data_IF_191416282868
#
_entry.id   IF_191416282868
#
_cell.length_a   1.000
_cell.length_b   1.000
_cell.length_c   1.000
_cell.angle_alpha   90.00
_cell.angle_beta   90.00
_cell.angle_gamma   90.00
#
_symmetry.space_group_name_H-M   'P 1'
#
loop_
_entity.id
_entity.type
_entity.pdbx_description
1 polymer ?
#
# COMPACT_ATOMS: atom_id res chain seq x y z
N UNK A 1 14.00 6.36 24.49
CA UNK A 1 13.48 7.04 22.87
C UNK A 1 14.98 7.79 22.53
N UNK A 2 15.93 8.22 23.82
CA UNK A 2 16.39 9.26 23.57
C UNK A 2 17.50 9.05 21.96
N UNK A 3 18.18 7.50 22.87
CA UNK A 3 19.10 7.32 21.77
C UNK A 3 18.67 7.29 19.99
N UNK A 4 17.46 6.73 19.82
CA UNK A 4 16.84 6.90 18.86
C UNK A 4 16.83 8.59 18.07
N UNK A 5 16.67 9.34 18.94
CA UNK A 5 16.27 10.81 18.72
C UNK A 5 17.75 11.30 18.24
N UNK A 6 18.97 11.18 19.20
CA UNK A 6 20.06 11.53 18.75
C UNK A 6 20.50 10.99 16.94
N UNK A 7 20.13 9.63 17.14
CA UNK A 7 20.42 8.96 15.68
C UNK A 7 19.64 9.91 14.47
N UNK A 8 18.87 10.02 15.23
CA UNK A 8 17.66 11.04 13.74
C UNK A 8 18.33 12.33 13.99
N UNK A 9 18.72 13.11 14.61
CA UNK A 9 18.88 14.43 14.72
C UNK A 9 20.22 14.00 13.79
N UNK A 10 21.43 13.41 14.17
CA UNK A 10 22.61 12.88 13.42
C UNK A 10 22.60 12.76 11.89
N UNK A 11 21.83 11.90 11.83
CA UNK A 11 21.40 11.53 10.01
C UNK A 11 20.80 12.82 9.22
N UNK A 12 19.81 14.01 10.17
CA UNK A 12 19.20 14.93 9.58
C UNK A 12 20.38 15.73 9.03
N UNK A 13 20.79 15.62 10.22
CA UNK A 13 22.44 16.84 9.92
C UNK A 13 23.38 16.63 9.43
N UNK A 14 23.39 15.37 8.88
CA UNK A 14 24.92 14.80 7.90
C UNK A 14 24.26 15.15 6.38
N UNK A 15 23.60 16.05 5.78
CA UNK A 15 23.68 16.57 4.57
C UNK A 15 23.43 15.26 3.24
N UNK A 16 23.80 13.95 3.76
CA UNK A 16 23.97 12.76 2.91
C UNK A 16 22.90 12.32 2.35
N UNK A 17 21.09 13.06 2.24
CA UNK A 17 19.94 12.41 1.53
C UNK A 17 20.47 12.43 -0.24
N UNK A 18 20.47 11.46 -0.73
CA UNK A 18 20.21 11.16 -2.38
C UNK A 18 19.07 10.75 -2.67
N UNK A 19 17.96 11.85 -2.07
CA UNK A 19 16.66 10.76 -2.26
C UNK A 19 16.32 11.42 -3.60
N UNK A 20 15.70 10.18 -4.59
CA UNK A 20 14.73 10.21 -6.01
C UNK A 20 13.88 9.41 -5.69
N UNK A 21 12.85 9.29 -6.43
CA UNK A 21 11.82 8.56 -6.54
C UNK A 21 12.16 7.40 -7.59
N UNK A 22 11.09 5.98 -7.19
CA UNK A 22 11.25 5.07 -7.34
C UNK A 22 11.34 4.96 -9.05
N UNK A 23 10.41 5.73 -9.60
CA UNK A 23 10.03 5.54 -11.35
C UNK A 23 9.76 7.00 -11.28
N UNK A 24 10.20 7.57 -12.60
CA UNK A 24 9.54 8.54 -13.48
C UNK A 24 7.79 8.91 -13.29
N UNK A 25 7.50 9.88 -13.65
CA UNK A 25 6.20 10.36 -13.86
C UNK A 25 5.64 9.95 -15.35
N UNK A 26 6.20 9.97 -16.11
CA UNK A 26 6.09 9.58 -17.76
C UNK A 26 6.42 7.61 -17.79
N UNK A 27 6.67 6.57 -17.16
CA UNK A 27 6.27 5.63 -16.78
C UNK A 27 4.95 4.64 -17.33
N UNK A 28 4.93 4.10 -18.23
CA UNK A 28 3.88 3.36 -17.91
C UNK A 28 3.07 2.63 -17.04
N UNK A 29 1.66 2.90 -16.58
CA UNK A 29 1.59 2.41 -15.26
C UNK A 29 1.72 0.57 -14.98
N UNK A 30 1.37 -0.18 -16.43
CA UNK A 30 2.28 -1.57 -16.09
C UNK A 30 3.34 -1.45 -15.53
N UNK A 31 4.57 -0.66 -15.67
CA UNK A 31 6.07 -0.60 -15.46
C UNK A 31 5.89 0.00 -14.23
N UNK A 32 4.94 0.86 -13.72
CA UNK A 32 5.30 1.52 -12.45
C UNK A 32 4.87 0.13 -11.18
N UNK A 33 3.96 -0.40 -11.85
CA UNK A 33 3.49 -1.31 -11.18
C UNK A 33 4.50 -2.65 -11.09
N UNK A 34 5.27 -2.77 -12.36
CA UNK A 34 6.65 -4.02 -12.13
C UNK A 34 7.46 -4.00 -11.34
N UNK A 35 7.79 -2.33 -11.92
CA UNK A 35 9.08 -1.31 -11.02
C UNK A 35 8.76 -1.53 -9.72
N UNK A 36 7.63 -1.06 -8.93
CA UNK A 36 7.28 -1.70 -7.71
C UNK A 36 7.34 -3.10 -7.14
N UNK A 37 7.30 -3.97 -7.92
CA UNK A 37 6.86 -5.15 -7.18
C UNK A 37 8.49 -5.98 -7.20
N UNK A 38 9.71 -5.70 -8.68
CA UNK A 38 10.65 -6.18 -8.66
C UNK A 38 11.86 -5.25 -7.50
N UNK A 39 11.74 -4.10 -7.80
CA UNK A 39 12.38 -3.67 -6.75
C UNK A 39 12.23 -3.18 -5.31
N UNK A 40 10.99 -3.40 -4.73
CA UNK A 40 10.57 -3.18 -3.38
C UNK A 40 10.45 -4.55 -2.87
N UNK A 41 9.67 -4.74 -3.41
CA UNK A 41 9.29 -6.11 -2.84
C UNK A 41 9.80 -7.65 -3.18
N UNK A 42 10.91 -7.60 -4.35
CA UNK A 42 11.50 -8.78 -4.73
C UNK A 42 10.43 -9.79 -5.52
N UNK A 43 9.37 -9.50 -6.25
CA UNK A 43 8.63 -10.08 -7.08
C UNK A 43 9.74 -10.65 -8.04
N UNK A 44 9.77 -11.73 -8.79
CA UNK A 44 10.18 -12.48 -9.89
C UNK A 44 9.87 -12.03 -11.31
N UNK A 45 7.91 -11.66 -11.34
CA UNK A 45 7.53 -11.12 -12.10
C UNK A 45 6.18 -10.63 -11.50
N UNK A 46 5.72 -9.91 -12.57
CA UNK A 46 4.08 -9.87 -12.16
C UNK A 46 2.78 -10.37 -13.25
N UNK A 47 1.87 -10.62 -12.37
CA UNK A 47 0.49 -11.35 -13.49
C UNK A 47 -0.20 -10.21 -13.33
N UNK A 48 -0.67 -9.65 -14.34
CA UNK A 48 -1.71 -8.78 -14.25
C UNK A 48 -2.96 -9.57 -14.79
N UNK A 49 -3.87 -9.34 -14.25
CA UNK A 49 -5.19 -10.20 -14.98
C UNK A 49 -5.84 -9.38 -16.06
N UNK A 50 -6.61 -9.99 -16.82
CA UNK A 50 -6.79 -9.64 -18.59
C UNK A 50 -7.61 -8.43 -18.40
N UNK A 51 -8.89 -8.81 -16.78
CA UNK A 51 -9.48 -7.66 -16.88
C UNK A 51 -8.83 -6.33 -16.44
N UNK A 52 -7.54 -6.35 -15.54
CA UNK A 52 -6.94 -5.35 -15.17
C UNK A 52 -6.35 -4.63 -15.80
N UNK A 53 -5.88 -5.41 -17.27
CA UNK A 53 -4.67 -5.00 -18.58
C UNK A 53 -5.48 -4.36 -19.47
N UNK A 54 -6.29 -4.52 -19.28
CA UNK A 54 -7.49 -3.71 -19.90
C UNK A 54 -7.91 -2.51 -19.56
N UNK A 55 -8.10 -2.40 -18.48
CA UNK A 55 -8.57 -1.40 -17.42
C UNK A 55 -7.61 0.16 -17.49
N UNK A 56 -5.74 -0.70 -17.41
CA UNK A 56 -4.95 -0.09 -17.46
C UNK A 56 -4.49 0.61 -18.79
N UNK A 57 -5.17 0.15 -20.07
CA UNK A 57 -5.30 1.14 -20.59
C UNK A 57 -6.30 1.66 -21.26
N UNK A 58 -7.51 1.80 -20.35
CA UNK A 58 -8.40 2.44 -20.56
C UNK A 58 -8.30 3.64 -20.03
N UNK A 59 -6.96 4.08 -18.90
CA UNK A 59 -6.90 5.03 -17.86
C UNK A 59 -5.97 5.86 -18.51
N UNK A 60 -4.83 4.64 -18.92
CA UNK A 60 -3.81 6.01 -20.19
C UNK A 60 -4.82 6.23 -21.27
N UNK A 61 -5.58 5.69 -21.81
CA UNK A 61 -6.40 6.14 -22.90
C UNK A 61 -7.11 7.78 -22.71
N UNK A 62 -7.70 7.81 -21.42
CA UNK A 62 -8.25 9.06 -20.84
C UNK A 62 -7.13 9.79 -20.24
N UNK A 63 -5.90 9.79 -20.20
CA UNK A 63 -4.87 11.01 -20.18
C UNK A 63 -4.33 10.80 -18.83
N UNK A 64 -4.47 9.60 -17.92
CA UNK A 64 -3.87 9.39 -16.28
C UNK A 64 -2.96 8.29 -16.69
N UNK A 65 -2.67 8.48 -17.52
CA UNK A 65 -0.69 7.32 -17.82
C UNK A 65 0.55 7.74 -16.44
N UNK A 66 0.48 9.19 -16.57
CA UNK A 66 0.99 9.92 -15.77
C UNK A 66 1.25 9.92 -13.94
N UNK A 67 0.07 9.45 -13.82
CA UNK A 67 -0.49 9.39 -12.34
C UNK A 67 0.49 8.09 -11.81
N UNK A 68 1.03 8.48 -10.64
CA UNK A 68 1.56 7.04 -9.76
C UNK A 68 0.39 6.17 -9.10
N UNK A 69 1.19 5.10 -9.00
CA UNK A 69 0.60 3.71 -8.49
C UNK A 69 0.34 3.38 -7.40
N UNK A 70 -0.87 2.93 -6.54
CA UNK A 70 -0.80 2.63 -4.66
C UNK A 70 -1.47 1.36 -4.95
N UNK A 71 -0.28 0.33 -4.60
CA UNK A 71 0.00 -0.95 -4.15
C UNK A 71 -1.12 -1.72 -3.08
N UNK A 72 -2.35 -2.24 -4.05
CA UNK A 72 -3.08 -2.58 -2.34
C UNK A 72 -2.98 -3.97 -2.26
N UNK A 73 -2.39 -4.92 -1.34
CA UNK A 73 -1.90 -5.85 -1.53
C UNK A 73 -2.17 -6.06 0.64
N UNK A 74 -1.61 -6.98 0.86
CA UNK A 74 -1.85 -7.68 2.22
C UNK A 74 -0.57 -6.84 2.71
N UNK A 75 -0.31 -6.06 4.22
CA UNK A 75 0.53 -5.73 4.98
C UNK A 75 1.47 -6.73 5.57
N UNK A 76 1.08 -8.25 5.62
CA UNK A 76 1.78 -8.80 6.49
C UNK A 76 3.34 -9.94 5.68
N UNK A 77 2.88 -9.41 4.27
CA UNK A 77 4.63 -9.94 3.59
C UNK A 77 4.31 -9.10 2.44
N UNK A 78 6.05 -9.61 2.14
CA UNK A 78 6.16 -8.34 0.94
C UNK A 78 5.34 -9.37 -0.35
N UNK A 79 4.81 -10.30 -0.73
CA UNK A 79 4.16 -10.98 -1.46
C UNK A 79 3.18 -10.58 -1.42
N UNK A 80 1.80 -10.86 -2.10
CA UNK A 80 0.85 -11.02 -2.36
C UNK A 80 -0.08 -12.09 -1.19
N UNK A 81 1.09 -12.84 -0.61
CA UNK A 81 0.86 -13.95 0.29
C UNK A 81 1.00 -14.02 1.57
N UNK A 82 -0.03 -13.16 2.61
CA UNK A 82 0.22 -13.25 4.05
C UNK A 82 1.22 -14.05 5.05
N UNK A 83 1.26 -15.64 4.68
CA UNK A 83 1.62 -16.57 5.35
C UNK A 83 3.06 -16.75 4.58
N UNK A 84 3.70 -15.74 3.40
CA UNK A 84 5.41 -16.38 3.35
C UNK A 84 5.92 -14.48 3.77
N UNK A 85 6.57 -14.92 5.40
CA UNK A 85 7.24 -14.35 5.79
C UNK A 85 8.58 -13.89 5.79
N UNK A 86 9.37 -12.84 6.44
CA UNK A 86 10.67 -12.72 6.78
C UNK A 86 10.72 -11.97 5.26
N UNK A 87 11.92 -12.48 4.30
CA UNK A 87 12.32 -12.03 2.94
C UNK A 87 11.88 -12.99 1.61
N UNK A 88 10.52 -12.98 1.32
CA UNK A 88 10.58 -14.15 -0.06
C UNK A 88 10.83 -13.27 -0.97
N UNK A 89 11.46 -13.58 -2.44
CA UNK A 89 12.10 -13.29 -3.70
C UNK A 89 11.48 -14.41 -4.21
N UNK A 90 11.18 -13.61 -5.84
CA UNK A 90 11.30 -15.41 -7.61
C UNK A 90 10.03 -15.19 -6.88
N UNK A 91 8.78 -14.65 -6.24
CA UNK A 91 7.20 -14.71 -6.26
C UNK A 91 6.80 -14.12 -7.53
N UNK A 92 5.58 -14.30 -8.01
CA UNK A 92 4.75 -13.65 -9.12
C UNK A 92 3.61 -12.94 -7.93
N UNK A 93 4.03 -12.07 -8.07
CA UNK A 93 2.83 -10.72 -7.70
C UNK A 93 1.66 -10.95 -8.74
N UNK A 94 0.31 -10.86 -8.16
CA UNK A 94 -0.55 -11.07 -9.17
C UNK A 94 -1.54 -9.75 -9.05
N UNK A 95 -2.11 -9.32 -10.00
CA UNK A 95 -2.92 -7.83 -10.04
C UNK A 95 -4.19 -8.59 -10.67
N UNK A 96 -5.52 -8.03 -10.02
CA UNK A 96 -6.44 -8.73 -10.20
C UNK A 96 -7.40 -8.01 -10.69
N UNK A 97 -7.56 -6.72 -10.19
CA UNK A 97 -8.24 -5.28 -11.04
C UNK A 97 -7.54 -4.45 -10.51
N UNK A 98 -7.59 -3.47 -11.24
CA UNK A 98 -7.08 -1.53 -11.12
C UNK A 98 -8.21 -0.59 -11.23
N UNK A 99 -8.23 0.44 -10.23
CA UNK A 99 -9.34 1.35 -10.90
C UNK A 99 -8.07 2.64 -10.17
N UNK A 100 -9.01 4.08 -10.84
CA UNK A 100 -8.30 5.57 -10.95
C UNK A 100 -9.28 6.39 -9.83
N UNK A 101 -8.43 7.02 -8.79
CA UNK A 101 -8.76 7.64 -7.71
C UNK A 101 -8.33 9.42 -8.20
N UNK A 102 -9.40 9.33 -9.21
CA UNK A 102 -8.54 10.45 -10.14
C UNK A 102 -8.46 11.66 -9.10
N UNK A 103 -9.30 12.52 -8.48
CA UNK A 103 -8.91 13.44 -7.11
C UNK A 103 -8.42 13.42 -6.31
N UNK A 104 -7.74 11.80 -5.80
CA UNK A 104 -6.44 11.90 -5.03
C UNK A 104 -5.27 11.60 -6.38
N UNK A 105 -5.24 11.75 -7.67
CA UNK A 105 -3.88 11.63 -8.12
C UNK A 105 -3.22 10.61 -8.10
N UNK A 106 -3.65 9.36 -8.31
CA UNK A 106 -3.31 7.92 -8.05
C UNK A 106 -4.02 6.87 -8.58
N UNK A 107 -3.50 5.80 -9.10
CA UNK A 107 -4.05 4.70 -9.67
C UNK A 107 -3.46 3.43 -8.44
N UNK A 108 -4.74 3.03 -8.07
CA UNK A 108 -5.03 1.63 -7.51
C UNK A 108 -4.65 0.56 -8.11
N UNK A 109 -3.73 -0.20 -7.64
CA UNK A 109 -3.74 -1.75 -8.35
C UNK A 109 -4.05 -3.11 -7.06
N UNK A 110 -5.28 -3.66 -7.18
CA UNK A 110 -5.28 -4.77 -6.64
C UNK A 110 -5.05 -5.67 -6.22
N UNK A 111 -4.04 -6.56 -5.39
CA UNK A 111 -3.69 -8.01 -5.86
C UNK A 111 -4.12 -8.92 -4.79
N UNK A 112 -5.11 -8.60 -4.29
CA UNK A 112 -6.20 -9.97 -3.33
C UNK A 112 -7.23 -9.16 -2.94
N UNK A 113 -7.98 -9.66 -2.11
CA UNK A 113 -8.71 -9.30 -1.46
C UNK A 113 -8.91 -8.06 -0.43
N UNK A 114 -9.24 -6.55 -0.34
CA UNK A 114 -9.17 -5.66 0.40
C UNK A 114 -10.23 -5.29 0.85
N UNK A 115 -10.44 -5.83 2.46
CA UNK A 115 -11.38 -5.26 2.94
C UNK A 115 -11.53 -3.55 3.33
N UNK A 116 -12.55 -3.02 2.57
CA UNK A 116 -12.61 -1.68 2.59
C UNK A 116 -13.82 -1.60 3.65
N UNK A 117 -14.37 -2.25 4.07
CA UNK A 117 -15.34 -2.13 5.27
C UNK A 117 -15.78 -3.06 6.42
N UNK A 118 -15.00 -2.80 7.72
CA UNK A 118 -14.68 -3.73 8.70
C UNK A 118 -15.84 -4.02 9.17
N UNK A 119 -15.94 -5.72 9.78
CA UNK A 119 -16.87 -5.76 10.70
C UNK A 119 -16.88 -5.43 12.36
N UNK A 120 -17.97 -5.51 12.74
CA UNK A 120 -17.77 -5.72 14.76
C UNK A 120 -17.19 -7.09 14.74
N UNK A 121 -16.43 -7.03 16.04
CA UNK A 121 -16.15 -8.49 16.28
C UNK A 121 -17.19 -9.15 16.86
N UNK A 122 -17.42 -10.72 17.72
CA UNK A 122 -18.29 -11.19 18.06
C UNK A 122 -18.46 -10.30 19.64
N UNK A 123 -18.21 -9.70 20.39
CA UNK A 123 -18.13 -9.00 21.35
C UNK A 123 -17.42 -7.19 21.27
N UNK A 124 -18.75 -6.48 20.54
CA UNK A 124 -17.82 -5.14 20.46
C UNK A 124 -17.92 -3.88 21.48
N UNK A 125 -16.86 -3.63 21.63
CA UNK A 125 -16.39 -2.87 22.64
C UNK A 125 -17.25 -2.10 23.22
N UNK A 126 -18.06 -1.60 22.26
CA UNK A 126 -19.44 -0.60 22.41
C UNK A 126 -20.21 -1.51 23.47
N UNK A 127 -20.38 -2.44 23.77
CA UNK A 127 -20.64 -2.77 25.06
C UNK A 127 -20.44 -2.61 26.28
N UNK A 128 -19.14 -1.93 26.31
CA UNK A 128 -18.61 -1.93 27.18
C UNK A 128 -18.26 -0.40 27.61
N UNK A 129 -18.40 0.34 26.72
CA UNK A 129 -18.27 1.50 26.43
C UNK A 129 -19.74 2.32 27.80
N UNK A 130 -19.18 3.45 28.89
CA UNK A 130 -19.91 3.79 29.24
C UNK A 130 -19.47 5.18 30.05
N UNK A 131 -20.06 6.09 30.64
CA UNK A 131 -20.38 7.37 31.08
C UNK A 131 -20.52 7.70 32.64
N UNK A 132 -19.77 7.34 33.43
CA UNK A 132 -19.82 7.31 34.53
C UNK A 132 -20.42 8.39 35.47
N UNK A 133 -20.65 8.77 36.96
CA UNK A 133 -21.75 10.32 37.28
C UNK A 133 -20.34 11.38 37.14
N UNK A 134 -19.09 11.14 36.93
CA UNK A 134 -18.20 11.99 36.76
C UNK A 134 -18.02 12.57 35.68
N UNK A 135 -18.83 12.44 34.61
CA UNK A 135 -18.42 12.15 33.44
C UNK A 135 -17.05 11.50 32.74
N UNK A 136 -16.68 10.53 33.18
CA UNK A 136 -15.74 9.63 32.92
C UNK A 136 -15.74 8.75 31.83
N UNK A 137 -15.56 8.34 30.50
CA UNK A 137 -16.26 7.25 30.09
C UNK A 137 -14.68 6.28 30.19
N UNK A 138 -15.55 5.01 30.06
CA UNK A 138 -14.80 4.13 30.48
C UNK A 138 -14.64 2.91 29.29
N UNK A 139 -14.02 2.12 29.21
CA UNK A 139 -14.60 0.87 27.78
C UNK A 139 -13.88 1.29 26.66
N UNK A 140 -13.08 2.34 26.62
CA UNK A 140 -13.03 3.37 24.80
C UNK A 140 -11.66 2.45 24.83
N UNK A 141 -10.10 2.92 25.57
CA UNK A 141 -9.35 2.35 25.29
C UNK A 141 -8.49 1.59 27.08
#
# INVERSE_FOLDING_TARGET
AMDLAEKVIRLAESDKADFHTLYPDDMPLKEKIETIATQIYGAGSVDIDRKAMQELKNIEDMGMGDLPVCMAKTQYSLSDDPTLLGRPSGFVLKVRDVYVSSGAGFVVALTGDIMTMPGLSSHPAAYDIDVNEDGKIRGLF
#
